data_IF_832122771318
#
_entry.id   IF_832122771318
#
_cell.length_a   1.000
_cell.length_b   1.000
_cell.length_c   1.000
_cell.angle_alpha   90.00
_cell.angle_beta   90.00
_cell.angle_gamma   90.00
#
_symmetry.space_group_name_H-M   'P 1'
#
loop_
_entity.id
_entity.type
_entity.pdbx_description
1 polymer ?
#
# COMPACT_ATOMS: atom_id res chain seq x y z
N UNK A 1 8.79 36.65 5.44
CA UNK A 1 7.36 36.54 5.71
C UNK A 1 7.40 35.50 6.52
N UNK A 2 6.23 35.72 6.79
CA UNK A 2 5.71 34.54 8.62
C UNK A 2 5.10 33.42 6.90
N UNK A 3 4.67 32.25 7.60
CA UNK A 3 3.91 30.92 7.13
C UNK A 3 3.80 30.04 8.15
N UNK A 4 2.80 30.05 7.88
CA UNK A 4 1.45 29.20 9.25
C UNK A 4 1.19 27.91 8.18
N UNK A 5 1.56 27.13 9.02
CA UNK A 5 0.86 25.23 8.22
C UNK A 5 0.40 24.94 9.58
N UNK A 6 -0.95 25.16 9.10
CA UNK A 6 -2.19 24.14 9.87
C UNK A 6 -2.47 22.91 8.90
N UNK A 7 -2.02 22.02 10.02
CA UNK A 7 -1.66 20.82 9.96
C UNK A 7 -2.93 20.22 10.84
N UNK A 8 -4.01 19.58 9.48
CA UNK A 8 -5.13 18.63 9.73
C UNK A 8 -4.92 17.40 10.98
N UNK A 9 -5.83 17.34 11.76
CA UNK A 9 -5.67 16.24 12.55
C UNK A 9 -4.99 14.86 11.40
N UNK A 10 -4.24 14.13 12.60
CA UNK A 10 -3.98 12.71 11.45
C UNK A 10 -4.86 11.77 11.44
N UNK A 11 -4.71 11.40 10.06
CA UNK A 11 -5.52 10.49 9.45
C UNK A 11 -4.88 9.12 9.45
N UNK A 12 -5.67 8.11 9.80
CA UNK A 12 -5.15 6.90 9.75
C UNK A 12 -6.35 5.85 8.69
N UNK A 13 -5.32 4.89 7.96
CA UNK A 13 -6.25 4.46 6.90
C UNK A 13 -5.66 2.92 6.65
N UNK A 14 -6.90 2.16 7.08
CA UNK A 14 -6.57 0.66 7.41
C UNK A 14 -7.77 0.19 6.24
N UNK A 15 -6.89 -0.84 5.59
CA UNK A 15 -7.47 -1.53 4.18
C UNK A 15 -7.17 -2.63 4.68
N UNK A 16 -8.01 -3.63 4.39
CA UNK A 16 -7.89 -5.20 4.21
C UNK A 16 -8.01 -5.11 2.77
N UNK A 17 -7.28 -6.87 2.94
CA UNK A 17 -7.11 -7.66 1.62
C UNK A 17 -8.02 -9.08 1.73
N UNK A 18 -9.12 -8.40 1.40
CA UNK A 18 -9.94 -10.30 1.67
C UNK A 18 -9.53 -11.59 0.81
N UNK A 19 -8.88 -11.00 -0.15
CA UNK A 19 -8.76 -12.41 -1.01
C UNK A 19 -6.87 -13.04 -1.23
N UNK A 20 -6.46 -11.83 -0.25
CA UNK A 20 -5.11 -12.45 0.37
C UNK A 20 -4.21 -12.32 -0.80
N UNK A 21 -4.51 -11.85 -2.18
CA UNK A 21 -3.87 -11.32 -3.47
C UNK A 21 -2.91 -10.85 -3.53
N UNK A 22 -2.75 -9.65 -2.16
CA UNK A 22 -1.65 -8.76 -2.24
C UNK A 22 -1.89 -7.33 -2.60
N UNK A 23 -3.11 -6.86 -2.77
CA UNK A 23 -4.20 -5.89 -2.88
C UNK A 23 -3.82 -4.40 -2.06
N UNK A 24 -3.36 -5.04 -0.96
CA UNK A 24 -2.44 -4.07 0.08
C UNK A 24 -0.96 -4.95 0.74
N UNK A 25 -0.03 -3.88 0.69
CA UNK A 25 1.54 -4.73 1.80
C UNK A 25 0.69 -4.89 2.85
N UNK A 26 0.82 -6.00 3.71
CA UNK A 26 0.53 -6.09 5.35
C UNK A 26 1.92 -5.86 6.45
N UNK A 27 3.56 -6.31 5.33
CA UNK A 27 4.37 -6.45 6.01
C UNK A 27 4.75 -5.08 6.60
N UNK A 28 5.03 -5.36 8.04
CA UNK A 28 6.00 -4.26 8.80
C UNK A 28 7.54 -4.33 8.80
N UNK A 29 7.78 -4.90 7.62
CA UNK A 29 9.40 -5.20 7.57
C UNK A 29 9.83 -4.55 6.21
N UNK A 30 10.73 -3.77 5.97
CA UNK A 30 11.37 -3.38 5.20
C UNK A 30 12.22 -4.11 4.05
N UNK A 31 11.78 -4.16 2.97
CA UNK A 31 12.74 -5.43 2.15
C UNK A 31 13.83 -5.00 2.32
N UNK A 32 15.12 -5.37 1.90
CA UNK A 32 16.48 -5.57 1.51
C UNK A 32 16.96 -4.70 0.75
N UNK A 33 15.92 -4.24 -0.40
CA UNK A 33 16.21 -4.08 -1.74
C UNK A 33 14.97 -2.32 -0.84
N UNK A 34 15.11 -1.85 -0.40
CA UNK A 34 14.70 -0.57 -0.01
C UNK A 34 15.81 0.47 0.49
N UNK A 35 16.10 1.53 -0.52
CA UNK A 35 16.50 2.38 -0.34
C UNK A 35 17.21 3.25 0.82
N UNK A 36 15.52 3.38 1.92
CA UNK A 36 15.60 4.41 3.28
C UNK A 36 15.99 2.97 4.31
N UNK A 37 16.40 1.63 3.73
CA UNK A 37 16.71 0.63 4.90
C UNK A 37 18.09 0.80 5.78
N UNK A 38 18.88 1.73 5.26
CA UNK A 38 20.25 2.20 6.00
C UNK A 38 20.25 3.80 6.33
N UNK A 39 18.78 4.29 6.42
CA UNK A 39 18.45 5.86 6.07
C UNK A 39 18.23 6.15 8.15
N UNK A 40 18.32 6.82 8.83
CA UNK A 40 18.76 6.91 10.12
C UNK A 40 18.42 5.89 10.97
N UNK A 41 19.81 5.09 10.39
CA UNK A 41 20.32 4.03 11.46
C UNK A 41 19.51 2.87 11.51
N UNK A 42 18.19 2.77 10.62
CA UNK A 42 17.59 1.54 10.33
C UNK A 42 16.31 1.83 11.22
N UNK A 43 15.75 3.44 11.24
CA UNK A 43 14.54 3.96 12.02
C UNK A 43 13.53 3.96 11.10
N UNK A 44 13.96 3.49 9.68
CA UNK A 44 12.86 3.20 8.72
C UNK A 44 12.55 2.13 8.40
N UNK A 45 11.59 1.77 9.51
CA UNK A 45 11.11 0.41 9.72
C UNK A 45 9.58 -0.33 8.23
N UNK A 46 9.16 1.19 8.38
CA UNK A 46 7.65 0.86 7.59
C UNK A 46 7.50 1.22 6.27
N UNK A 47 6.67 0.21 5.73
CA UNK A 47 7.04 0.51 4.07
C UNK A 47 5.88 1.84 3.73
N UNK A 48 6.51 2.07 2.88
CA UNK A 48 5.37 3.25 1.87
C UNK A 48 5.88 3.16 0.62
N UNK A 49 4.45 3.61 -0.06
CA UNK A 49 4.71 3.43 -1.62
C UNK A 49 5.60 4.30 -2.02
N UNK A 50 6.13 5.51 -1.84
CA UNK A 50 7.56 6.34 -2.14
C UNK A 50 8.14 6.14 -1.84
N UNK A 51 8.95 5.07 -0.84
CA UNK A 51 9.70 4.42 -0.83
C UNK A 51 9.95 3.02 -1.53
N UNK A 52 9.01 2.61 -1.69
CA UNK A 52 8.46 2.04 -2.82
C UNK A 52 9.09 2.26 -4.27
N UNK A 53 8.17 3.21 -4.64
CA UNK A 53 8.77 3.70 -6.47
C UNK A 53 10.38 4.54 -6.03
N UNK A 54 10.71 5.26 -5.09
CA UNK A 54 11.93 5.81 -5.38
C UNK A 54 13.23 4.73 -5.23
N UNK A 55 13.08 3.38 -4.39
CA UNK A 55 14.00 2.37 -4.43
C UNK A 55 13.94 1.64 -5.63
N UNK A 56 12.31 1.94 -6.64
CA UNK A 56 12.53 0.85 -7.70
C UNK A 56 13.36 1.95 -9.18
N UNK A 57 13.22 3.78 -9.07
CA UNK A 57 13.66 4.11 -10.03
C UNK A 57 15.22 4.47 -9.49
N UNK A 58 15.80 4.06 -8.29
CA UNK A 58 17.18 4.36 -7.89
C UNK A 58 17.77 2.68 -8.72
N UNK A 59 17.21 1.71 -8.98
CA UNK A 59 17.37 0.21 -9.19
C UNK A 59 17.42 0.65 -10.89
N UNK A 60 16.80 0.77 -11.74
CA UNK A 60 16.32 1.06 -13.22
C UNK A 60 16.95 2.06 -13.51
N UNK A 61 17.44 3.06 -13.15
CA UNK A 61 18.61 3.88 -13.33
C UNK A 61 19.99 3.12 -13.10
N UNK A 62 20.09 2.50 -12.16
CA UNK A 62 21.57 1.73 -11.78
C UNK A 62 21.70 0.39 -13.23
N UNK A 63 20.74 0.14 -13.43
CA UNK A 63 20.08 -1.36 -14.19
C UNK A 63 20.64 -0.42 -15.79
N UNK A 64 19.45 0.46 -16.35
CA UNK A 64 19.91 1.00 -17.94
C UNK A 64 21.17 1.50 -17.63
N UNK A 65 21.73 2.67 -16.93
CA UNK A 65 22.44 3.83 -16.68
C UNK A 65 23.98 3.52 -16.54
N UNK A 66 23.78 2.32 -15.12
CA UNK A 66 25.57 1.61 -14.72
C UNK A 66 25.38 2.80 -13.46
N UNK A 67 24.90 4.03 -13.04
CA UNK A 67 24.87 5.10 -12.75
C UNK A 67 23.38 5.45 -11.99
N UNK A 68 23.47 6.47 -11.00
CA UNK A 68 22.21 6.69 -10.45
C UNK A 68 22.86 8.29 -9.97
N UNK A 69 21.30 9.10 -9.44
CA UNK A 69 21.43 10.21 -8.87
C UNK A 69 21.90 10.51 -7.88
N UNK A 70 22.47 11.92 -7.58
CA UNK A 70 23.10 11.75 -6.24
C UNK A 70 22.08 11.97 -5.06
N UNK A 71 21.09 11.89 -5.44
CA UNK A 71 19.98 11.61 -3.85
C UNK A 71 19.51 10.02 -3.64
N UNK A 72 20.34 9.80 -4.25
CA UNK A 72 20.39 8.25 -3.43
C UNK A 72 21.99 7.48 -3.47
N UNK A 73 22.82 8.49 -2.98
CA UNK A 73 23.85 7.79 -2.57
C UNK A 73 23.87 7.75 -1.43
N UNK A 74 24.82 6.31 -1.10
CA UNK A 74 24.58 5.74 0.00
C UNK A 74 23.66 4.14 0.07
N UNK A 75 23.07 3.84 -1.27
CA UNK A 75 22.50 3.14 -1.50
C UNK A 75 23.13 2.71 -3.29
N UNK A 76 23.35 3.16 -3.95
CA UNK A 76 23.90 2.89 -4.77
C UNK A 76 26.09 2.92 -5.00
N UNK A 77 26.52 2.27 -5.60
CA UNK A 77 27.72 2.58 -5.65
C UNK A 77 28.69 3.66 -6.64
N UNK A 78 28.11 3.41 -7.53
CA UNK A 78 28.13 4.90 -8.30
C UNK A 78 27.03 5.84 -9.01
N UNK A 79 27.72 6.95 -8.51
CA UNK A 79 27.01 8.20 -9.12
C UNK A 79 27.29 8.64 -10.72
N UNK A 80 25.91 9.47 -10.91
CA UNK A 80 26.27 9.66 -12.56
C UNK A 80 27.39 10.93 -12.71
N UNK A 81 28.37 11.18 -13.03
CA UNK A 81 29.28 12.26 -13.58
C UNK A 81 28.92 13.23 -14.78
N UNK A 82 28.87 12.09 -16.02
CA UNK A 82 29.22 12.04 -17.38
C UNK A 82 28.08 13.05 -17.40
N UNK A 83 27.82 13.85 -19.21
CA UNK A 83 26.82 14.59 -19.59
C UNK A 83 26.09 13.31 -19.92
N UNK A 84 26.52 12.38 -21.23
CA UNK A 84 25.89 11.02 -21.78
C UNK A 84 25.02 10.48 -20.67
N UNK A 85 25.54 10.37 -19.82
CA UNK A 85 24.80 9.37 -18.40
C UNK A 85 23.86 9.77 -18.06
N UNK A 86 23.73 11.74 -17.58
CA UNK A 86 22.73 12.20 -17.40
C UNK A 86 21.58 12.26 -18.51
N UNK A 87 21.85 12.31 -19.68
CA UNK A 87 20.68 12.21 -20.54
C UNK A 87 20.36 10.35 -20.53
N UNK A 88 21.27 9.66 -20.48
CA UNK A 88 19.97 8.64 -19.76
C UNK A 88 19.38 8.37 -18.76
N UNK A 89 19.75 9.08 -17.91
CA UNK A 89 19.14 9.21 -16.23
C UNK A 89 17.77 9.91 -16.91
N UNK A 90 17.71 10.69 -17.57
CA UNK A 90 16.50 12.04 -18.37
C UNK A 90 15.53 11.10 -18.58
N UNK A 91 16.05 9.91 -19.49
CA UNK A 91 15.47 9.20 -20.40
C UNK A 91 14.95 7.64 -19.44
N UNK A 92 15.33 7.61 -18.45
CA UNK A 92 14.88 6.72 -17.70
C UNK A 92 13.90 7.37 -16.94
N UNK A 93 14.07 8.65 -16.56
CA UNK A 93 13.09 9.81 -15.33
C UNK A 93 11.89 9.60 -16.35
N UNK A 94 11.86 9.99 -17.44
CA UNK A 94 10.93 10.11 -18.26
C UNK A 94 9.54 8.96 -18.48
N UNK A 95 10.57 7.91 -18.75
CA UNK A 95 10.16 6.13 -18.86
C UNK A 95 8.92 5.85 -17.66
N UNK A 96 9.72 6.11 -16.43
CA UNK A 96 8.92 6.24 -15.07
C UNK A 96 7.75 7.21 -14.77
N UNK A 97 7.79 8.46 -15.15
CA UNK A 97 6.76 9.53 -15.65
C UNK A 97 5.58 8.55 -16.22
N UNK A 98 6.07 7.62 -17.46
CA UNK A 98 5.27 7.39 -18.29
C UNK A 98 4.48 5.80 -17.90
N UNK A 99 5.20 5.48 -16.69
CA UNK A 99 4.54 3.86 -16.14
C UNK A 99 5.58 3.05 -16.89
N UNK A 100 6.83 3.17 -17.65
CA UNK A 100 6.62 2.15 -18.38
C UNK A 100 7.72 1.30 -17.83
N UNK A 101 8.30 1.33 -16.88
CA UNK A 101 9.29 1.18 -15.95
C UNK A 101 8.24 -0.12 -14.93
N UNK A 102 7.34 -0.64 -14.85
CA UNK A 102 6.24 -1.31 -14.56
C UNK A 102 6.58 -1.00 -12.73
N UNK A 103 7.14 0.30 -11.90
CA UNK A 103 7.25 0.75 -10.68
C UNK A 103 5.46 0.69 -10.07
N UNK A 104 4.87 0.75 -10.15
CA UNK A 104 3.26 1.69 -10.09
C UNK A 104 2.45 -0.50 -9.79
N UNK A 105 2.94 -0.88 -10.57
CA UNK A 105 2.28 -2.41 -10.86
C UNK A 105 3.28 -3.60 -9.52
N UNK A 106 4.14 -3.17 -9.51
CA UNK A 106 5.23 -3.67 -8.18
C UNK A 106 4.94 -3.11 -7.15
N UNK A 107 4.51 -1.88 -6.77
CA UNK A 107 4.63 -1.27 -5.32
C UNK A 107 3.10 -1.00 -5.07
N UNK A 108 2.48 -2.29 -4.30
CA UNK A 108 0.69 -2.18 -3.78
C UNK A 108 0.63 -0.72 -2.94
N UNK A 109 -0.48 -0.67 -2.23
CA UNK A 109 -0.51 0.33 -1.01
C UNK A 109 -0.34 -0.56 -0.06
N UNK A 110 -0.14 0.23 1.47
CA UNK A 110 0.00 -0.26 2.64
C UNK A 110 -1.19 -0.60 2.90
N UNK A 111 -1.31 -1.42 4.02
CA UNK A 111 -2.36 -1.71 4.42
C UNK A 111 -2.74 -1.12 5.74
N UNK A 112 -1.68 -0.27 6.47
CA UNK A 112 -1.73 0.60 7.39
C UNK A 112 -0.92 1.72 6.88
N UNK A 113 -1.84 2.84 6.68
CA UNK A 113 -1.15 4.31 6.15
C UNK A 113 -1.66 5.36 7.35
N UNK A 114 -0.83 6.39 7.76
CA UNK A 114 -1.05 7.22 8.56
C UNK A 114 -0.30 8.67 7.28
N UNK A 115 -1.69 9.32 7.43
CA UNK A 115 -1.61 10.72 6.18
C UNK A 115 -2.08 11.86 7.08
N UNK A 116 -1.42 13.13 6.72
CA UNK A 116 -1.34 14.12 7.38
C UNK A 116 -2.25 15.51 6.48
N UNK A 117 -3.05 15.68 6.67
CA UNK A 117 -3.43 16.62 5.76
C UNK A 117 -3.00 18.09 6.27
N UNK A 118 -2.60 19.29 5.61
CA UNK A 118 -1.98 20.63 5.76
C UNK A 118 -3.18 21.50 5.06
N UNK A 119 -2.99 23.07 5.85
CA UNK A 119 -3.52 24.11 4.97
C UNK A 119 -2.48 25.18 4.94
N UNK A 120 -1.94 25.85 4.46
CA UNK A 120 -1.10 26.86 4.04
C UNK A 120 -1.24 28.31 4.15
N UNK A 121 -1.20 28.92 5.31
CA UNK A 121 -1.38 30.41 5.48
C UNK A 121 -0.31 30.78 5.32
N UNK A 122 -0.14 32.29 4.57
CA UNK A 122 1.08 33.23 4.78
C UNK A 122 0.36 34.17 5.12
N UNK A 123 1.28 34.94 5.76
CA UNK A 123 1.41 36.61 6.64
C UNK A 123 2.43 37.30 6.21
N UNK A 124 2.44 38.42 6.49
CA UNK A 124 3.25 39.46 6.57
C UNK A 124 3.84 39.31 7.89
N UNK A 125 4.66 39.72 8.22
CA UNK A 125 4.97 40.40 9.54
C UNK A 125 5.59 41.64 9.70
N UNK A 126 4.67 42.42 10.83
CA UNK A 126 4.38 43.71 11.38
C UNK A 126 6.00 44.34 11.08
N UNK A 127 5.95 45.30 10.77
CA UNK A 127 7.29 46.56 11.27
C UNK A 127 7.69 46.34 12.18
N UNK A 128 7.00 46.46 13.48
CA UNK A 128 7.45 46.43 14.84
C UNK A 128 8.15 44.95 15.04
N UNK A 129 7.29 44.07 14.85
CA UNK A 129 7.82 42.95 14.89
C UNK A 129 9.21 42.35 14.50
N UNK A 130 9.28 42.83 13.03
CA UNK A 130 10.68 43.20 12.49
C UNK A 130 11.76 42.86 13.10
N UNK A 131 11.40 44.81 13.27
CA UNK A 131 12.93 45.13 14.23
C UNK A 131 13.16 45.02 15.49
N UNK A 132 11.92 44.38 16.41
CA UNK A 132 12.93 43.42 17.44
C UNK A 132 13.17 42.62 17.03
N UNK A 133 13.06 41.52 16.20
CA UNK A 133 13.55 40.53 15.28
C UNK A 133 14.99 40.96 15.12
N UNK A 134 15.08 41.87 14.23
CA UNK A 134 16.47 42.14 13.88
C UNK A 134 17.42 42.82 15.04
N UNK A 135 16.93 43.21 15.94
CA UNK A 135 17.93 43.77 17.31
C UNK A 135 17.94 42.79 17.85
N UNK A 136 17.02 41.51 18.72
CA UNK A 136 17.64 40.46 19.25
C UNK A 136 18.37 39.25 18.79
N UNK A 137 18.14 39.14 17.39
CA UNK A 137 18.72 37.84 16.69
C UNK A 137 19.53 38.23 15.41
N UNK A 138 19.81 39.82 14.89
CA UNK A 138 20.43 39.90 14.02
C UNK A 138 21.78 41.02 14.50
N UNK A 139 21.44 41.23 15.80
CA UNK A 139 22.30 42.55 16.03
C UNK A 139 23.59 43.01 15.44
N UNK A 140 24.48 41.10 15.54
CA UNK A 140 25.89 41.33 15.12
C UNK A 140 26.10 40.89 13.99
N UNK A 141 25.08 40.56 12.45
CA UNK A 141 25.10 40.85 11.32
C UNK A 141 24.85 42.20 10.78
N UNK A 142 26.11 42.64 10.85
CA UNK A 142 25.65 44.03 9.93
C UNK A 142 26.54 43.95 8.47
N UNK A 143 25.91 43.08 8.05
CA UNK A 143 25.85 42.66 6.54
C UNK A 143 24.65 43.74 5.67
N UNK A 144 25.43 44.85 4.83
CA UNK A 144 24.48 46.05 4.56
C UNK A 144 23.73 45.36 3.40
N UNK A 145 24.08 44.54 2.78
CA UNK A 145 22.88 43.98 1.91
C UNK A 145 21.91 42.92 2.29
N UNK A 146 22.10 42.57 3.75
CA UNK A 146 20.55 41.32 3.67
C UNK A 146 19.38 42.08 4.52
N UNK A 147 18.76 42.15 3.34
CA UNK A 147 17.37 42.59 2.99
C UNK A 147 16.25 41.36 4.22
N UNK A 148 16.09 41.74 5.25
CA UNK A 148 15.68 40.92 6.45
C UNK A 148 14.03 40.34 5.60
N UNK A 149 13.60 40.76 4.69
CA UNK A 149 12.22 40.62 4.11
C UNK A 149 12.16 39.78 3.19
N UNK A 150 13.45 39.67 2.05
CA UNK A 150 13.62 38.28 1.78
C UNK A 150 14.24 37.58 2.31
N UNK A 151 15.25 37.35 3.16
CA UNK A 151 15.85 36.11 3.94
C UNK A 151 15.46 36.08 5.25
N UNK A 152 14.34 36.47 6.17
CA UNK A 152 13.85 35.61 7.08
C UNK A 152 11.96 35.18 6.83
N UNK A 153 12.33 34.05 7.65
CA UNK A 153 11.02 32.79 7.46
C UNK A 153 10.75 32.36 8.89
N UNK A 154 9.58 32.78 9.03
CA UNK A 154 8.76 32.28 10.10
C UNK A 154 8.08 30.89 9.95
N UNK A 155 8.35 29.53 10.33
CA UNK A 155 7.26 28.76 10.10
C UNK A 155 6.43 28.59 11.58
N UNK A 156 5.08 28.35 11.63
CA UNK A 156 4.47 27.86 12.82
C UNK A 156 3.93 27.00 12.29
N UNK A 157 4.01 25.36 13.29
CA UNK A 157 3.21 24.24 12.71
C UNK A 157 2.40 23.92 13.94
N UNK A 158 1.49 23.49 14.02
CA UNK A 158 0.04 23.80 14.65
C UNK A 158 -1.19 22.75 14.55
N UNK A 159 -2.11 21.61 15.22
CA UNK A 159 -2.93 21.08 14.62
C UNK A 159 -4.49 22.18 14.74
N UNK A 160 -5.17 21.83 14.15
CA UNK A 160 -6.58 22.63 13.52
C UNK A 160 -7.19 22.38 14.85
N UNK A 161 -7.20 21.30 15.18
CA UNK A 161 -8.19 19.95 16.24
C UNK A 161 -7.20 19.08 16.25
N UNK A 162 -7.53 18.63 17.70
CA UNK A 162 -6.89 17.56 18.23
C UNK A 162 -7.64 16.40 18.07
N UNK A 163 -8.36 16.00 17.02
CA UNK A 163 -9.09 14.96 16.46
C UNK A 163 -8.28 14.07 15.47
N UNK A 164 -8.49 12.72 15.41
CA UNK A 164 -7.71 11.38 15.01
C UNK A 164 -9.07 11.18 13.93
N UNK A 165 -8.59 11.27 12.68
CA UNK A 165 -9.81 10.14 11.99
C UNK A 165 -9.09 8.93 12.09
N UNK A 166 -10.23 8.05 11.72
CA UNK A 166 -9.65 6.27 11.28
C UNK A 166 -10.92 6.07 10.39
N UNK A 167 -10.33 6.09 9.23
CA UNK A 167 -10.66 5.27 7.81
C UNK A 167 -10.58 4.08 8.29
N UNK A 168 -11.03 2.90 8.10
CA UNK A 168 -11.04 1.45 8.52
C UNK A 168 -12.11 1.00 7.57
N UNK A 169 -11.67 -0.06 6.47
CA UNK A 169 -12.46 -0.17 5.51
C UNK A 169 -12.69 -2.05 5.81
N UNK A 170 -14.16 -2.21 6.37
CA UNK A 170 -14.11 -3.80 6.40
C UNK A 170 -14.86 -4.57 5.37
N UNK A 171 -14.76 -5.78 5.54
CA UNK A 171 -15.30 -7.02 4.49
C UNK A 171 -17.24 -6.70 4.38
N UNK A 172 -18.02 -6.26 3.64
CA UNK A 172 -19.21 -6.38 3.48
C UNK A 172 -20.13 -7.31 3.66
N UNK A 173 -18.71 -8.75 3.05
CA UNK A 173 -20.02 -10.18 3.25
C UNK A 173 -18.82 -11.08 3.69
N UNK A 174 -19.25 -11.56 4.81
CA UNK A 174 -18.72 -12.76 5.17
C UNK A 174 -18.93 -14.00 4.51
N UNK A 175 -18.23 -15.20 4.56
CA UNK A 175 -18.49 -16.79 4.24
C UNK A 175 -19.89 -16.67 5.27
N UNK A 176 -19.89 -16.62 6.71
CA UNK A 176 -20.74 -16.79 7.62
C UNK A 176 -22.36 -16.01 6.93
N UNK A 177 -22.09 -14.99 6.51
CA UNK A 177 -23.30 -13.96 5.89
C UNK A 177 -23.91 -14.81 4.89
N UNK A 178 -22.68 -15.24 3.82
CA UNK A 178 -23.23 -15.59 2.67
C UNK A 178 -24.35 -16.90 2.74
N UNK A 179 -23.80 -17.58 3.50
CA UNK A 179 -24.49 -19.12 4.29
C UNK A 179 -25.59 -19.03 4.58
N UNK A 180 -25.58 -17.87 5.62
CA UNK A 180 -27.15 -17.28 6.44
C UNK A 180 -28.46 -16.87 5.39
N UNK A 181 -27.86 -16.12 4.39
CA UNK A 181 -28.68 -15.70 3.30
C UNK A 181 -29.25 -16.72 2.01
N UNK A 182 -28.08 -17.49 1.81
CA UNK A 182 -28.25 -18.51 1.14
C UNK A 182 -29.16 -19.51 2.03
N UNK A 183 -28.92 -20.15 3.33
CA UNK A 183 -29.84 -20.73 4.02
C UNK A 183 -30.91 -19.86 4.61
N UNK A 184 -30.98 -18.68 4.31
CA UNK A 184 -32.59 -18.34 4.84
C UNK A 184 -33.19 -18.09 3.94
N UNK A 185 -32.77 -17.90 2.67
CA UNK A 185 -33.77 -17.79 1.31
C UNK A 185 -34.14 -19.44 1.03
N UNK A 186 -33.22 -20.56 1.13
CA UNK A 186 -34.04 -21.57 0.68
C UNK A 186 -34.62 -22.31 1.45
N UNK A 187 -34.56 -21.95 2.79
CA UNK A 187 -35.45 -22.38 4.37
C UNK A 187 -36.83 -21.52 3.64
N UNK A 188 -36.86 -20.22 3.18
CA UNK A 188 -38.07 -19.33 3.27
C UNK A 188 -39.09 -20.14 2.28
N UNK A 189 -38.47 -20.40 0.95
CA UNK A 189 -39.08 -20.37 -0.48
C UNK A 189 -39.48 -22.46 -0.69
N UNK A 190 -38.14 -22.83 -0.19
CA UNK A 190 -38.52 -24.38 -0.27
C UNK A 190 -38.57 -25.31 0.82
N UNK A 191 -38.42 -24.63 1.89
CA UNK A 191 -38.06 -25.28 3.50
C UNK A 191 -36.95 -26.47 3.25
N UNK A 192 -36.13 -25.97 2.93
CA UNK A 192 -34.99 -27.01 2.90
C UNK A 192 -34.37 -26.83 4.09
N UNK A 193 -34.17 -27.62 4.80
CA UNK A 193 -33.33 -27.31 6.03
C UNK A 193 -31.67 -28.57 5.97
N UNK A 194 -31.26 -28.24 6.68
CA UNK A 194 -30.12 -28.91 6.78
C UNK A 194 -30.52 -30.09 7.00
N UNK A 195 -31.25 -30.77 7.52
CA UNK A 195 -32.00 -32.28 8.28
C UNK A 195 -31.94 -32.65 6.58
N UNK A 196 -32.94 -32.01 5.74
CA UNK A 196 -33.26 -32.43 4.39
C UNK A 196 -31.49 -32.77 3.26
N UNK A 197 -31.21 -32.17 3.58
CA UNK A 197 -29.69 -32.56 2.97
C UNK A 197 -29.06 -33.36 3.22
N UNK A 198 -29.20 -33.72 5.29
CA UNK A 198 -28.76 -35.21 5.18
C UNK A 198 -29.03 -36.10 4.81
N UNK A 199 -30.92 -36.01 4.44
CA UNK A 199 -31.73 -37.24 4.39
C UNK A 199 -31.15 -37.60 2.74
N UNK A 200 -31.27 -36.57 2.08
CA UNK A 200 -31.13 -36.58 0.55
C UNK A 200 -29.86 -37.17 0.38
N UNK A 201 -28.39 -36.75 1.42
CA UNK A 201 -26.92 -37.53 1.07
C UNK A 201 -27.28 -38.61 1.56
N UNK A 202 -27.92 -39.00 2.28
CA UNK A 202 -28.16 -40.70 2.66
C UNK A 202 -28.59 -41.39 1.68
N UNK A 203 -29.96 -40.64 1.33
CA UNK A 203 -30.88 -41.64 0.07
C UNK A 203 -29.43 -41.42 -1.32
N UNK A 204 -28.30 -40.53 -1.89
CA UNK A 204 -27.59 -40.67 -2.73
C UNK A 204 -26.89 -41.78 -2.35
N UNK A 205 -26.29 -42.02 -1.12
CA UNK A 205 -24.91 -42.94 -0.62
C UNK A 205 -25.84 -44.31 -0.79
N UNK A 206 -27.18 -44.32 -0.03
CA UNK A 206 -27.55 -45.76 -0.55
C UNK A 206 -28.02 -46.33 -1.58
N UNK A 207 -28.48 -45.25 -3.02
CA UNK A 207 -28.58 -45.13 -4.22
C UNK A 207 -27.33 -45.75 -4.72
N UNK A 208 -26.08 -45.25 -4.28
CA UNK A 208 -24.67 -45.28 -5.21
C UNK A 208 -24.15 -46.58 -4.37
N UNK A 209 -24.54 -47.47 -3.24
CA UNK A 209 -24.01 -48.87 -2.88
C UNK A 209 -25.26 -49.64 -3.68
N UNK A 210 -26.56 -49.24 -3.94
CA UNK A 210 -27.39 -50.60 -4.35
C UNK A 210 -27.28 -50.27 -6.16
N UNK A 211 -26.53 -49.28 -6.76
CA UNK A 211 -26.39 -48.95 -7.99
C UNK A 211 -24.68 -49.95 -8.40
N UNK A 212 -24.20 -50.21 -7.87
CA UNK A 212 -22.66 -50.57 -7.64
C UNK A 212 -22.98 -52.02 -7.21
N UNK A 213 -23.98 -52.64 -6.16
CA UNK A 213 -24.79 -53.88 -6.42
C UNK A 213 -24.73 -54.10 -7.34
N UNK A 214 -26.02 -53.96 -7.88
CA UNK A 214 -26.38 -54.25 -9.13
C UNK A 214 -25.46 -54.95 -10.27
N UNK A 215 -24.75 -53.19 -10.47
CA UNK A 215 -23.69 -53.49 -11.55
C UNK A 215 -22.12 -54.48 -11.19
N UNK A 216 -22.19 -54.98 -10.05
CA UNK A 216 -21.57 -56.07 -9.65
C UNK A 216 -22.11 -57.55 -10.24
N UNK A 217 -23.45 -57.55 -9.64
CA UNK A 217 -24.13 -59.30 -9.77
C UNK A 217 -23.82 -58.72 -11.15
N UNK A 218 -24.51 -57.81 -12.16
CA UNK A 218 -24.41 -58.33 -13.96
C UNK A 218 -23.02 -58.42 -14.30
N UNK A 219 -21.83 -58.03 -13.56
CA UNK A 219 -21.01 -58.84 -13.95
C UNK A 219 -20.35 -60.10 -13.78
N UNK A 220 -20.82 -60.25 -12.34
CA UNK A 220 -21.21 -61.78 -12.26
C UNK A 220 -22.04 -62.73 -13.30
N UNK A 221 -22.83 -62.38 -13.26
CA UNK A 221 -23.90 -63.30 -14.62
C UNK A 221 -22.85 -63.35 -15.72
N UNK A 222 -22.05 -61.99 -16.50
CA UNK A 222 -21.84 -61.89 -17.33
C UNK A 222 -20.66 -63.25 -17.24
N UNK A 223 -19.94 -63.14 -16.26
CA UNK A 223 -18.77 -64.31 -16.16
C UNK A 223 -19.22 -65.21 -15.92
N UNK A 224 -19.65 -65.50 -15.02
CA UNK A 224 -20.31 -67.12 -15.28
C UNK A 224 -21.21 -67.47 -16.47
N UNK A 225 -21.40 -67.17 -17.60
CA UNK A 225 -22.47 -67.22 -19.06
C UNK A 225 -21.26 -67.46 -19.64
N UNK A 226 -19.69 -66.51 -19.58
CA UNK A 226 -18.39 -67.07 -20.23
C UNK A 226 -17.70 -68.43 -19.98
N UNK A 227 -17.71 -68.67 -18.54
CA UNK A 227 -16.87 -69.91 -18.45
C UNK A 227 -17.71 -71.07 -18.38
N UNK A 228 -18.91 -71.25 -19.40
CA UNK A 228 -19.51 -72.15 -20.13
C UNK A 228 -19.86 -72.61 -21.40
N UNK A 229 -18.85 -71.75 -22.15
CA UNK A 229 -18.69 -71.83 -23.54
C UNK A 229 -16.83 -72.72 -23.67
#
# INVERSE_FOLDING_TARGET
RSKVQEVQGPESITRVDPFKNGSCHASLTLSTRNIYRNYLNGAANKYTVKACLESCLARAQFSKCKCSDAKYAGYVERLCNEPDELTCMNSVRSSFKNNRLGCTEQCPQPCEHHSYRYTIMTSTLTTKAKETKKKDKFANKKDPSFDFDDNFLRVKIFYDELNLEKVVQSTYYDLQTLLGDIGGQMGLWIGISVISVAEFGDLLISLCIVATRKSRDRKKTKTSEMEMH
#
